data_IF_871424672564
#
_entry.id   IF_871424672564
#
_cell.length_a   1.000
_cell.length_b   1.000
_cell.length_c   1.000
_cell.angle_alpha   90.00
_cell.angle_beta   90.00
_cell.angle_gamma   90.00
#
_symmetry.space_group_name_H-M   'P 1'
#
loop_
_entity.id
_entity.type
_entity.pdbx_description
1 polymer ?
#
# COMPACT_ATOMS: atom_id res chain seq x y z
N UNK A 1 22.54 -7.26 -14.57
CA UNK A 1 21.82 -6.00 -14.20
C UNK A 1 20.32 -6.55 -13.66
N UNK A 2 20.11 -5.86 -12.80
CA UNK A 2 18.61 -6.61 -12.05
C UNK A 2 17.55 -5.47 -12.57
N UNK A 3 16.54 -6.17 -12.60
CA UNK A 3 15.35 -6.08 -12.93
C UNK A 3 14.90 -4.96 -11.46
N UNK A 4 14.44 -3.92 -12.12
CA UNK A 4 14.06 -2.95 -11.11
C UNK A 4 12.68 -3.31 -10.79
N UNK A 5 12.17 -3.72 -9.31
CA UNK A 5 10.95 -3.78 -8.52
C UNK A 5 10.27 -2.84 -7.97
N UNK A 6 9.01 -2.45 -8.66
CA UNK A 6 8.26 -1.10 -8.51
C UNK A 6 6.94 -1.72 -7.58
N UNK A 7 5.66 -0.75 -7.36
CA UNK A 7 5.00 -1.32 -6.78
C UNK A 7 3.70 -1.17 -7.85
N UNK A 8 3.24 -2.58 -8.42
CA UNK A 8 2.35 -2.29 -9.11
C UNK A 8 0.64 -2.17 -8.62
N UNK A 9 0.63 -2.51 -7.19
CA UNK A 9 -0.73 -2.16 -6.47
C UNK A 9 -0.71 -2.20 -5.33
N UNK A 10 -1.49 -1.01 -5.14
CA UNK A 10 -1.63 -1.08 -3.26
C UNK A 10 -2.59 -0.97 -2.43
N UNK A 11 -2.94 -1.94 -1.90
CA UNK A 11 -4.47 -1.85 -0.97
C UNK A 11 -4.40 -1.61 0.10
N UNK A 12 -5.06 -0.13 0.53
CA UNK A 12 -5.55 -0.30 1.78
C UNK A 12 -6.30 -0.38 2.90
N UNK A 13 -6.49 -0.93 3.31
CA UNK A 13 -7.45 -1.68 4.43
C UNK A 13 -7.55 -0.90 5.75
N UNK A 14 -8.74 -0.08 5.04
CA UNK A 14 -8.76 1.12 6.26
C UNK A 14 -8.97 0.50 8.19
N UNK A 15 -10.03 -0.20 8.05
CA UNK A 15 -10.64 -0.83 8.84
C UNK A 15 -9.18 -1.42 9.71
N UNK A 16 -8.48 -2.28 9.22
CA UNK A 16 -7.62 -2.97 10.10
C UNK A 16 -6.12 -2.22 9.96
N UNK A 17 -6.25 -1.10 9.67
CA UNK A 17 -5.12 -0.27 9.54
C UNK A 17 -4.10 -1.34 8.71
N UNK A 18 -4.36 -1.72 7.79
CA UNK A 18 -3.23 -2.26 7.10
C UNK A 18 -2.96 -2.09 5.77
N UNK A 19 -1.74 -1.96 4.73
CA UNK A 19 -1.24 -1.91 3.58
C UNK A 19 -0.81 -3.04 2.82
N UNK A 20 -1.78 -3.76 2.22
CA UNK A 20 -1.09 -4.75 1.12
C UNK A 20 -0.44 -4.28 -0.02
N UNK A 21 1.19 -4.48 -0.46
CA UNK A 21 1.66 -3.86 -1.23
C UNK A 21 2.11 -5.25 -2.28
N UNK A 22 1.88 -4.87 -3.52
CA UNK A 22 1.90 -6.00 -4.51
C UNK A 22 3.04 -5.03 -5.75
N UNK A 23 4.14 -5.72 -5.67
CA UNK A 23 5.19 -5.60 -6.68
C UNK A 23 4.93 -6.39 -7.94
N UNK A 24 5.45 -5.88 -9.07
CA UNK A 24 5.75 -5.93 -10.58
C UNK A 24 6.01 -7.46 -10.71
N UNK A 25 7.38 -7.87 -9.71
CA UNK A 25 8.02 -9.30 -9.67
C UNK A 25 7.33 -10.39 -8.66
N UNK A 26 5.37 -10.01 -8.36
CA UNK A 26 4.67 -10.93 -7.63
C UNK A 26 4.96 -10.83 -6.55
N UNK A 27 5.65 -9.89 -5.81
CA UNK A 27 6.18 -10.00 -4.43
C UNK A 27 4.96 -9.57 -3.70
N UNK A 28 4.71 -9.70 -2.57
CA UNK A 28 3.52 -9.46 -1.79
C UNK A 28 4.22 -9.00 -0.13
N UNK A 29 3.78 -7.83 0.12
CA UNK A 29 4.09 -7.34 1.86
C UNK A 29 2.78 -6.64 2.15
N UNK A 30 2.95 -6.71 3.53
CA UNK A 30 2.40 -6.05 4.68
C UNK A 30 2.80 -5.54 5.25
N UNK A 31 2.10 -4.31 5.57
CA UNK A 31 2.48 -3.38 6.64
C UNK A 31 1.39 -3.13 7.24
N UNK A 32 1.49 -3.10 8.93
CA UNK A 32 0.63 -3.12 9.61
C UNK A 32 0.98 -1.45 10.36
N UNK A 33 -0.43 -1.09 11.00
CA UNK A 33 0.26 0.16 11.07
C UNK A 33 -0.58 0.15 13.02
N UNK A 34 -0.02 0.72 13.82
CA UNK A 34 -0.28 0.73 15.03
C UNK A 34 -1.52 1.99 15.71
N UNK A 35 -1.65 2.58 15.47
CA UNK A 35 -2.70 3.22 15.36
C UNK A 35 -2.95 4.89 14.16
N UNK A 36 -3.53 5.53 14.43
CA UNK A 36 -4.39 6.24 13.03
C UNK A 36 -3.61 6.72 12.76
N UNK A 37 -2.22 7.72 13.33
CA UNK A 37 -1.60 8.58 13.00
C UNK A 37 -0.26 7.85 11.99
N UNK A 38 0.31 6.86 13.13
CA UNK A 38 1.09 5.93 11.89
C UNK A 38 0.54 5.67 10.34
N UNK A 39 -1.07 5.29 10.57
CA UNK A 39 -1.73 4.57 9.33
C UNK A 39 -1.96 6.06 8.47
N UNK A 40 -2.04 7.24 8.70
CA UNK A 40 -2.18 8.40 8.13
C UNK A 40 -0.85 8.55 7.51
N UNK A 41 0.46 8.49 8.31
CA UNK A 41 1.78 8.66 7.88
C UNK A 41 1.89 8.03 6.31
N UNK A 42 2.01 6.82 6.60
CA UNK A 42 2.21 5.75 5.55
C UNK A 42 1.48 6.16 4.57
N UNK A 43 -0.08 6.01 4.68
CA UNK A 43 -1.03 6.52 3.52
C UNK A 43 -0.44 7.64 2.82
N UNK A 44 -0.02 8.84 3.48
CA UNK A 44 0.51 10.15 2.74
C UNK A 44 1.70 9.28 2.13
N UNK A 45 2.71 8.95 2.30
CA UNK A 45 3.71 8.29 1.45
C UNK A 45 3.37 7.40 0.58
N UNK A 46 2.53 6.63 1.02
CA UNK A 46 1.87 5.61 -0.86
C UNK A 46 1.04 6.85 -1.94
N UNK A 47 0.51 7.75 -0.94
CA UNK A 47 -0.34 8.27 -2.04
C UNK A 47 0.69 9.02 -3.11
N UNK A 48 2.15 9.85 -2.17
CA UNK A 48 3.02 9.98 -3.20
C UNK A 48 3.60 9.36 -4.04
N UNK A 49 4.23 7.83 -3.87
CA UNK A 49 4.57 6.91 -4.20
C UNK A 49 4.05 6.05 -5.60
N UNK A 50 3.07 5.94 -5.33
CA UNK A 50 2.00 4.63 -5.84
C UNK A 50 1.35 6.11 -6.76
N UNK A 51 0.95 5.73 -8.18
CA UNK A 51 0.00 6.18 -8.52
C UNK A 51 -1.89 6.00 -8.57
N UNK A 52 -2.65 6.36 -8.83
CA UNK A 52 -4.32 6.41 -8.35
C UNK A 52 -4.24 5.35 -8.69
N UNK A 53 -4.27 4.77 -10.13
CA UNK A 53 -4.21 3.52 -10.76
C UNK A 53 -4.19 2.29 -10.29
N UNK A 54 -2.78 2.50 -9.23
CA UNK A 54 -2.74 1.46 -8.83
C UNK A 54 -3.00 1.06 -7.10
N UNK A 55 -3.58 1.75 -6.24
CA UNK A 55 -3.98 2.71 -5.32
C UNK A 55 -5.32 2.02 -5.38
N UNK A 56 -5.93 1.16 -4.41
CA UNK A 56 -7.22 -0.01 -4.15
C UNK A 56 -7.44 0.46 -2.48
N UNK A 57 -8.98 1.12 -2.14
CA UNK A 57 -9.24 0.65 -0.83
C UNK A 57 -10.26 -0.26 -0.75
N UNK A 58 -10.09 -0.88 0.31
CA UNK A 58 -10.74 -2.37 1.05
C UNK A 58 -12.19 -1.27 1.48
N UNK A 59 -13.60 -1.22 1.19
CA UNK A 59 -14.20 -0.80 1.21
C UNK A 59 -15.10 -1.43 2.52
N UNK A 60 -15.45 -0.99 3.83
CA UNK A 60 -16.12 -2.35 4.47
C UNK A 60 -17.49 -2.39 4.40
N UNK A 61 -18.30 -1.34 3.76
CA UNK A 61 -19.32 -1.62 3.33
C UNK A 61 -20.45 -2.67 3.52
#
# INVERSE_FOLDING_TARGET
MKTEEFLSRCVVDTLARKFYLYSSEGSERVVECENVDQFMNVLEVVRTQVSNDCLAYTDPL
#
